data_IF_009693940899
#
_entry.id   IF_009693940899
#
_cell.length_a   1.000
_cell.length_b   1.000
_cell.length_c   1.000
_cell.angle_alpha   90.00
_cell.angle_beta   90.00
_cell.angle_gamma   90.00
#
_symmetry.space_group_name_H-M   'P 1'
#
loop_
_entity.id
_entity.type
_entity.pdbx_description
1 polymer ?
#
# COMPACT_ATOMS: atom_id res chain seq x y z
N UNK A 1 1.21 -2.74 -43.76
CA UNK A 1 1.03 -1.10 -44.15
C UNK A 1 1.86 -0.56 -42.83
N UNK A 2 2.92 0.81 -43.19
CA UNK A 2 3.35 1.03 -41.74
C UNK A 2 2.50 2.32 -41.27
N UNK A 3 2.20 2.78 -40.31
CA UNK A 3 1.05 3.96 -40.20
C UNK A 3 1.40 4.87 -40.91
N UNK A 4 1.27 5.74 -41.26
CA UNK A 4 1.53 7.40 -41.68
C UNK A 4 1.80 8.36 -40.28
N UNK A 5 1.02 7.99 -39.26
CA UNK A 5 1.03 8.99 -38.39
C UNK A 5 2.01 8.44 -36.75
N UNK A 6 2.74 9.36 -36.91
CA UNK A 6 4.22 9.34 -35.71
C UNK A 6 3.39 10.39 -34.31
N UNK A 7 3.46 9.14 -33.39
CA UNK A 7 3.71 9.71 -31.98
C UNK A 7 5.07 10.64 -31.87
N UNK A 8 4.49 11.55 -30.81
CA UNK A 8 5.88 12.24 -30.81
C UNK A 8 6.07 13.27 -29.70
N UNK A 9 4.38 13.24 -28.73
CA UNK A 9 4.57 14.26 -27.86
C UNK A 9 3.62 13.54 -27.06
N UNK A 10 2.96 13.79 -25.63
CA UNK A 10 2.46 12.44 -24.64
C UNK A 10 1.93 13.91 -23.68
N UNK A 11 0.49 14.32 -23.82
CA UNK A 11 0.33 14.99 -22.42
C UNK A 11 1.21 16.74 -22.22
N UNK A 12 1.74 16.73 -21.27
CA UNK A 12 3.15 17.93 -21.27
C UNK A 12 4.35 17.94 -21.61
N UNK A 13 4.81 16.40 -21.79
CA UNK A 13 5.84 15.89 -22.52
C UNK A 13 5.93 15.93 -22.99
N UNK A 14 7.43 16.65 -23.88
CA UNK A 14 8.18 16.46 -25.25
C UNK A 14 8.64 15.50 -26.03
N UNK A 15 8.00 14.50 -25.00
CA UNK A 15 8.90 13.11 -25.43
C UNK A 15 7.20 11.84 -25.57
N UNK A 16 7.79 10.51 -25.98
CA UNK A 16 6.68 9.64 -25.85
C UNK A 16 7.33 9.07 -24.35
N UNK A 17 6.61 8.83 -23.37
CA UNK A 17 7.56 7.76 -22.24
C UNK A 17 6.85 6.17 -22.38
N UNK A 18 7.75 6.04 -22.42
CA UNK A 18 7.83 4.30 -22.21
C UNK A 18 8.29 3.51 -20.80
N UNK A 19 6.98 2.99 -20.51
CA UNK A 19 6.64 2.19 -19.42
C UNK A 19 7.30 0.89 -19.10
N UNK A 20 8.39 0.54 -18.79
CA UNK A 20 8.87 -0.51 -18.67
C UNK A 20 8.82 -1.58 -16.93
N UNK A 21 9.12 -2.60 -16.92
CA UNK A 21 9.33 -3.29 -16.18
C UNK A 21 9.91 -2.68 -14.58
N UNK A 22 10.75 -1.51 -15.10
CA UNK A 22 12.00 -1.05 -13.90
C UNK A 22 11.59 0.08 -13.81
N UNK A 23 11.02 0.76 -14.82
CA UNK A 23 10.93 2.33 -14.71
C UNK A 23 10.27 3.01 -16.25
N UNK A 24 10.97 3.89 -16.41
CA UNK A 24 10.49 4.54 -17.55
C UNK A 24 11.63 5.36 -18.59
N UNK A 25 11.55 5.29 -19.82
CA UNK A 25 12.47 5.90 -20.60
C UNK A 25 11.54 7.04 -21.48
N UNK A 26 12.05 8.19 -22.05
CA UNK A 26 11.30 8.58 -22.88
C UNK A 26 11.96 9.02 -24.18
N UNK A 27 10.96 7.88 -25.32
CA UNK A 27 11.17 8.43 -26.49
C UNK A 27 11.02 9.53 -27.11
N UNK A 28 11.66 9.45 -28.10
CA UNK A 28 12.05 11.05 -28.96
C UNK A 28 12.33 10.44 -30.13
N UNK A 29 10.53 10.18 -31.42
CA UNK A 29 10.43 9.38 -32.15
C UNK A 29 11.08 10.18 -33.13
N UNK A 30 10.78 11.39 -33.29
CA UNK A 30 11.36 12.54 -34.06
C UNK A 30 12.86 12.46 -34.33
N UNK A 31 13.49 12.01 -33.98
CA UNK A 31 15.26 12.07 -34.11
C UNK A 31 15.42 10.58 -35.16
N UNK A 32 14.69 9.79 -35.10
CA UNK A 32 14.36 8.61 -35.59
C UNK A 32 13.93 8.53 -37.49
N UNK A 33 12.79 9.71 -37.76
CA UNK A 33 12.33 9.54 -38.42
C UNK A 33 13.08 9.84 -40.03
N UNK A 34 14.41 10.00 -39.78
CA UNK A 34 15.16 9.74 -41.24
C UNK A 34 15.60 8.39 -41.59
N UNK A 35 15.03 7.14 -40.83
CA UNK A 35 15.37 6.02 -41.27
C UNK A 35 14.34 5.64 -42.22
N UNK A 36 13.29 6.58 -41.69
CA UNK A 36 11.83 6.06 -42.59
C UNK A 36 11.60 7.21 -43.64
N UNK A 37 12.68 7.44 -44.30
CA UNK A 37 12.51 8.56 -45.72
C UNK A 37 12.04 9.98 -45.29
N UNK A 38 11.94 10.45 -43.76
CA UNK A 38 10.98 11.44 -43.44
C UNK A 38 12.12 12.85 -43.36
N UNK A 39 11.05 13.46 -43.09
CA UNK A 39 12.60 14.70 -42.69
C UNK A 39 12.54 14.69 -41.25
N UNK A 40 13.64 14.64 -41.08
CA UNK A 40 14.14 15.00 -40.05
C UNK A 40 14.23 16.30 -39.10
N UNK A 41 13.39 16.44 -37.78
CA UNK A 41 12.90 17.39 -37.21
C UNK A 41 13.70 17.63 -35.92
N UNK A 42 13.86 18.71 -35.61
CA UNK A 42 15.11 19.29 -34.36
C UNK A 42 14.10 19.02 -33.51
N UNK A 43 14.06 17.85 -32.49
CA UNK A 43 12.90 17.86 -31.50
C UNK A 43 13.54 18.84 -30.20
N UNK A 44 12.08 18.93 -29.70
CA UNK A 44 12.76 19.66 -28.05
C UNK A 44 13.40 18.49 -27.27
N UNK A 45 14.86 18.59 -27.12
CA UNK A 45 15.80 18.04 -25.85
C UNK A 45 15.98 18.66 -24.82
N UNK A 46 15.10 19.43 -24.48
CA UNK A 46 14.71 19.84 -22.61
C UNK A 46 13.94 19.08 -21.98
N UNK A 47 14.79 18.43 -20.91
CA UNK A 47 13.59 17.51 -20.16
C UNK A 47 14.21 15.83 -20.65
N UNK A 48 15.10 15.54 -21.40
CA UNK A 48 15.34 14.14 -21.86
C UNK A 48 15.98 13.88 -20.88
N UNK A 49 16.60 14.48 -20.29
CA UNK A 49 17.57 13.37 -18.92
C UNK A 49 16.95 13.34 -17.55
N UNK A 50 15.60 14.30 -17.91
CA UNK A 50 15.02 13.88 -16.55
C UNK A 50 13.74 12.70 -17.14
N UNK A 51 13.85 12.45 -17.98
CA UNK A 51 13.05 11.13 -18.65
C UNK A 51 13.33 9.82 -18.71
N UNK A 52 14.39 9.63 -17.60
CA UNK A 52 14.76 8.76 -17.13
C UNK A 52 13.83 8.46 -15.41
N UNK A 53 13.05 7.60 -15.16
CA UNK A 53 12.46 7.03 -13.99
C UNK A 53 12.50 5.76 -13.42
N UNK A 54 13.05 5.62 -12.37
CA UNK A 54 12.91 4.06 -12.01
C UNK A 54 11.53 4.33 -10.83
N UNK A 55 11.08 2.67 -11.11
CA UNK A 55 10.37 2.60 -9.42
C UNK A 55 10.79 2.63 -7.94
N UNK A 56 11.96 2.75 -8.00
CA UNK A 56 12.40 2.82 -6.50
C UNK A 56 12.30 4.33 -5.52
N UNK A 57 11.61 5.21 -6.62
CA UNK A 57 11.07 6.39 -5.73
C UNK A 57 10.38 6.48 -4.89
N UNK A 58 9.88 6.25 -3.55
CA UNK A 58 8.64 7.19 -3.07
C UNK A 58 7.52 8.13 -3.32
N UNK A 59 7.87 8.79 -4.50
CA UNK A 59 6.95 9.16 -5.39
C UNK A 59 6.47 8.54 -6.37
N UNK A 60 6.80 6.80 -6.68
CA UNK A 60 6.45 6.35 -7.75
C UNK A 60 5.30 6.52 -8.48
N UNK A 61 4.52 6.07 -7.80
CA UNK A 61 3.04 6.18 -7.75
C UNK A 61 2.15 7.65 -8.95
N UNK A 62 2.68 8.54 -8.03
CA UNK A 62 2.09 9.46 -8.50
C UNK A 62 2.91 10.11 -10.23
N UNK A 63 4.08 9.76 -10.28
CA UNK A 63 4.91 10.09 -11.85
C UNK A 63 3.90 8.78 -12.85
N UNK A 64 4.14 7.60 -12.28
CA UNK A 64 2.98 6.71 -13.07
C UNK A 64 1.79 7.11 -13.17
N UNK A 65 1.02 7.58 -12.23
CA UNK A 65 -0.28 8.34 -12.95
C UNK A 65 -0.82 9.46 -13.64
N UNK A 66 0.54 10.37 -13.87
CA UNK A 66 0.80 11.60 -14.63
C UNK A 66 1.07 10.72 -15.98
N UNK A 67 2.13 9.65 -15.91
CA UNK A 67 2.35 9.40 -17.31
C UNK A 67 1.31 8.93 -17.85
N UNK A 68 0.67 7.87 -17.55
CA UNK A 68 -0.97 7.34 -17.59
C UNK A 68 -2.09 7.95 -17.88
N UNK A 69 -1.98 10.04 -17.31
CA UNK A 69 -3.16 10.47 -18.02
C UNK A 69 -2.49 11.30 -19.07
N UNK A 70 -1.35 11.60 -19.52
CA UNK A 70 0.01 11.78 -20.38
C UNK A 70 -0.54 10.88 -21.82
N UNK A 71 -0.72 9.72 -21.64
CA UNK A 71 -1.39 8.90 -22.69
C UNK A 71 -2.34 8.75 -22.95
N UNK A 72 -2.98 10.30 -22.00
CA UNK A 72 -4.87 10.27 -22.67
C UNK A 72 -5.05 11.06 -23.98
N UNK A 73 -3.37 12.01 -23.66
CA UNK A 73 -2.91 13.25 -24.41
C UNK A 73 -2.20 13.02 -25.76
N UNK A 74 -2.41 12.10 -26.41
CA UNK A 74 -1.40 11.78 -27.79
C UNK A 74 -1.43 12.80 -28.87
N UNK A 75 -0.07 13.21 -28.97
CA UNK A 75 -0.07 14.08 -30.09
C UNK A 75 0.55 13.31 -31.38
N UNK A 76 0.05 13.58 -32.49
CA UNK A 76 0.96 12.80 -33.60
C UNK A 76 0.77 13.71 -34.47
N UNK A 77 2.00 13.41 -35.75
CA UNK A 77 1.97 14.42 -36.63
C UNK A 77 2.04 13.43 -37.44
N UNK A 78 1.29 13.78 -38.82
CA UNK A 78 1.63 13.21 -40.20
C UNK A 78 2.97 13.21 -40.65
N UNK A 79 2.98 11.76 -41.11
CA UNK A 79 4.71 11.35 -41.55
C UNK A 79 4.30 12.30 -43.27
N UNK A 80 5.11 13.09 -43.18
CA UNK A 80 5.60 14.41 -44.48
C UNK A 80 6.28 13.15 -45.24
N UNK A 81 6.29 12.37 -46.23
CA UNK A 81 6.91 12.24 -47.24
C UNK A 81 7.66 13.51 -48.22
N UNK A 82 8.84 13.37 -47.71
CA UNK A 82 9.50 14.58 -48.34
C UNK A 82 9.99 14.08 -49.94
N UNK A 83 9.26 14.43 -50.98
CA UNK A 83 10.19 13.96 -52.07
C UNK A 83 10.90 15.22 -52.54
N UNK A 84 11.88 14.88 -52.78
CA UNK A 84 12.77 15.28 -53.82
C UNK A 84 13.59 16.60 -52.90
N UNK A 85 13.58 17.15 -51.22
CA UNK A 85 14.55 17.96 -51.19
C UNK A 85 15.52 17.57 -50.12
N UNK A 86 15.91 15.91 -50.54
CA UNK A 86 17.21 15.56 -50.15
C UNK A 86 17.80 15.50 -51.44
N UNK A 87 19.13 16.74 -51.31
CA UNK A 87 20.43 16.29 -52.12
C UNK A 87 20.26 15.39 -52.78
N UNK A 88 20.73 15.42 -54.33
CA UNK A 88 20.67 14.46 -55.10
C UNK A 88 22.18 13.00 -54.84
N UNK A 89 23.15 13.82 -54.17
CA UNK A 89 24.17 13.80 -53.57
C UNK A 89 23.84 12.67 -51.96
N UNK A 90 22.86 12.57 -51.00
CA UNK A 90 22.51 12.34 -50.18
C UNK A 90 21.51 10.81 -50.44
N UNK A 91 21.41 10.79 -52.01
CA UNK A 91 20.46 9.81 -52.03
C UNK A 91 21.58 8.52 -53.00
N UNK A 92 22.86 9.54 -53.33
CA UNK A 92 23.92 8.83 -53.96
C UNK A 92 24.92 8.18 -53.23
N UNK A 93 25.22 8.76 -51.85
CA UNK A 93 25.65 8.31 -50.25
C UNK A 93 25.08 7.60 -50.08
N UNK A 94 23.60 7.82 -49.78
CA UNK A 94 22.98 6.49 -49.07
C UNK A 94 23.20 5.11 -50.22
N UNK A 95 22.61 5.17 -51.02
CA UNK A 95 22.61 4.18 -52.16
C UNK A 95 24.28 3.49 -52.16
N UNK A 96 25.01 4.36 -51.88
CA UNK A 96 26.73 3.47 -51.91
C UNK A 96 26.71 2.83 -50.79
N UNK A 97 26.16 3.47 -49.43
CA UNK A 97 26.31 2.74 -48.14
C UNK A 97 25.32 1.66 -47.74
N UNK A 98 24.25 1.57 -48.60
CA UNK A 98 23.42 0.20 -48.63
C UNK A 98 23.79 -0.89 -49.08
N UNK A 99 25.36 -0.62 -50.41
CA UNK A 99 26.05 -1.64 -50.89
C UNK A 99 27.22 -2.25 -50.03
N UNK A 100 27.58 -1.14 -49.41
CA UNK A 100 29.08 -1.37 -48.24
C UNK A 100 28.39 -1.63 -46.85
N UNK A 101 27.01 -1.33 -46.58
CA UNK A 101 26.66 -1.95 -45.56
C UNK A 101 26.34 -3.72 -45.69
N UNK A 102 26.62 -4.39 -47.00
CA UNK A 102 26.46 -5.54 -46.78
C UNK A 102 27.07 -6.24 -45.15
N UNK A 103 26.50 -6.24 -44.28
CA UNK A 103 27.29 -7.08 -43.36
C UNK A 103 27.71 -7.94 -43.44
N UNK A 104 29.02 -8.09 -43.87
CA UNK A 104 30.15 -9.35 -43.83
C UNK A 104 29.35 -10.32 -42.63
N UNK A 105 28.76 -11.28 -42.95
CA UNK A 105 28.42 -12.36 -42.29
C UNK A 105 29.52 -13.56 -41.00
N UNK A 106 29.98 -12.53 -40.46
CA UNK A 106 30.87 -13.16 -39.20
C UNK A 106 30.14 -14.10 -38.64
N UNK A 107 30.13 -15.21 -39.56
CA UNK A 107 29.52 -16.11 -38.62
C UNK A 107 30.15 -17.00 -37.42
N UNK A 108 31.29 -15.97 -36.63
CA UNK A 108 31.78 -15.69 -35.35
C UNK A 108 30.69 -14.80 -34.33
N UNK A 109 30.18 -13.93 -34.98
CA UNK A 109 29.25 -13.19 -34.22
C UNK A 109 27.71 -13.35 -34.19
N UNK A 110 27.19 -14.45 -35.24
CA UNK A 110 25.87 -15.42 -35.03
C UNK A 110 26.22 -16.21 -34.30
N UNK A 111 27.39 -16.55 -34.02
CA UNK A 111 27.59 -17.97 -32.72
C UNK A 111 27.29 -17.27 -31.58
N UNK A 112 28.40 -15.91 -31.35
CA UNK A 112 28.47 -14.98 -30.40
C UNK A 112 27.04 -14.39 -29.72
N UNK A 113 26.05 -13.73 -30.53
CA UNK A 113 24.92 -13.50 -30.26
C UNK A 113 23.62 -14.46 -30.53
N UNK A 114 23.59 -16.02 -30.50
CA UNK A 114 23.25 -17.24 -30.37
C UNK A 114 23.33 -17.52 -29.20
N UNK A 115 24.60 -17.27 -28.32
CA UNK A 115 25.65 -17.76 -27.15
C UNK A 115 25.26 -16.78 -26.37
N UNK A 116 25.14 -15.15 -26.19
CA UNK A 116 24.35 -14.36 -25.61
C UNK A 116 23.09 -14.94 -25.49
N UNK A 117 22.19 -14.63 -26.06
CA UNK A 117 20.45 -14.91 -26.38
C UNK A 117 20.10 -15.96 -25.79
N UNK A 118 20.70 -17.11 -25.86
CA UNK A 118 20.85 -18.99 -24.83
C UNK A 118 20.98 -18.31 -23.70
N UNK A 119 21.82 -17.50 -23.14
CA UNK A 119 22.00 -17.11 -21.96
C UNK A 119 21.37 -16.27 -21.37
N UNK A 120 21.00 -15.47 -22.02
CA UNK A 120 19.76 -14.30 -21.72
C UNK A 120 18.48 -15.21 -21.71
N UNK A 121 18.30 -15.71 -22.17
CA UNK A 121 16.71 -16.81 -21.93
C UNK A 121 16.77 -17.61 -20.55
N UNK A 122 18.08 -18.17 -20.71
CA UNK A 122 18.52 -19.36 -19.57
C UNK A 122 17.81 -18.34 -18.17
N UNK A 123 18.63 -17.23 -18.37
CA UNK A 123 18.59 -15.74 -17.10
C UNK A 123 17.30 -15.46 -16.84
N UNK A 124 16.41 -15.70 -17.59
CA UNK A 124 15.01 -15.11 -17.59
C UNK A 124 14.14 -16.14 -16.76
N UNK A 125 14.43 -17.81 -17.78
CA UNK A 125 13.97 -19.43 -16.55
C UNK A 125 14.00 -19.18 -15.67
N UNK A 126 15.61 -18.64 -15.09
CA UNK A 126 15.48 -18.77 -13.65
C UNK A 126 15.04 -17.79 -12.58
N UNK A 127 14.74 -16.45 -13.66
CA UNK A 127 14.16 -15.57 -12.78
C UNK A 127 12.60 -15.94 -13.01
N UNK A 128 11.73 -16.27 -13.78
CA UNK A 128 10.55 -16.67 -13.72
C UNK A 128 10.09 -18.01 -13.04
N UNK A 129 10.95 -18.84 -12.47
CA UNK A 129 11.33 -19.56 -11.63
C UNK A 129 11.16 -19.38 -10.64
N UNK A 130 12.03 -18.69 -10.06
CA UNK A 130 12.64 -17.77 -8.93
C UNK A 130 11.15 -17.15 -8.17
N UNK A 131 10.16 -16.27 -9.07
CA UNK A 131 9.48 -15.35 -8.91
C UNK A 131 8.30 -16.41 -8.66
N UNK A 132 8.26 -17.64 -9.41
CA UNK A 132 6.93 -18.82 -9.25
C UNK A 132 7.05 -18.85 -7.55
N UNK A 133 8.26 -19.38 -7.20
CA UNK A 133 8.44 -20.12 -6.11
C UNK A 133 8.38 -18.98 -4.81
N UNK A 134 8.63 -17.30 -4.83
CA UNK A 134 8.36 -16.93 -3.98
C UNK A 134 6.87 -16.25 -3.98
N UNK A 135 6.11 -16.55 -5.12
CA UNK A 135 4.93 -15.92 -5.18
C UNK A 135 3.92 -16.85 -4.24
N UNK A 136 4.38 -18.48 -4.59
CA UNK A 136 3.21 -19.36 -3.56
C UNK A 136 4.10 -19.51 -2.07
N UNK A 137 5.38 -19.08 -1.54
CA UNK A 137 5.71 -18.70 -0.65
C UNK A 137 5.00 -17.69 0.08
N UNK A 138 4.21 -16.79 -0.48
CA UNK A 138 3.68 -15.41 0.15
C UNK A 138 2.57 -16.12 -0.14
N UNK A 139 1.94 -16.74 -0.88
CA UNK A 139 0.62 -17.54 -0.91
C UNK A 139 0.69 -18.42 0.72
N UNK A 140 1.60 -19.33 0.80
CA UNK A 140 1.11 -19.72 2.05
C UNK A 140 0.80 -18.67 3.24
N UNK A 141 2.15 -17.70 3.22
CA UNK A 141 2.03 -16.79 4.52
C UNK A 141 0.96 -16.20 4.03
N UNK A 142 0.20 -15.67 3.61
CA UNK A 142 -1.13 -15.15 3.52
C UNK A 142 -2.47 -15.66 4.45
N UNK A 143 -2.37 -16.90 3.81
CA UNK A 143 -3.22 -18.40 4.26
C UNK A 143 -3.25 -18.51 5.29
N UNK A 144 -1.66 -18.71 5.66
CA UNK A 144 -1.51 -18.45 7.81
C UNK A 144 -1.99 -17.35 7.92
N UNK A 145 -1.92 -16.26 8.37
CA UNK A 145 -1.74 -14.97 8.36
C UNK A 145 -3.65 -14.56 8.69
N UNK A 146 -4.38 -14.83 7.42
CA UNK A 146 -5.84 -15.23 7.57
C UNK A 146 -6.61 -15.98 8.90
N UNK A 147 -5.76 -17.28 8.87
CA UNK A 147 -6.05 -18.07 9.77
C UNK A 147 -5.86 -17.64 11.14
N UNK A 148 -4.49 -17.25 11.80
CA UNK A 148 -4.22 -16.63 12.59
C UNK A 148 -5.31 -15.62 13.06
N UNK A 149 -5.72 -14.26 12.11
CA UNK A 149 -6.69 -13.13 12.17
C UNK A 149 -7.73 -14.10 12.74
N UNK A 150 -8.57 -15.13 11.85
CA UNK A 150 -9.68 -15.85 12.40
C UNK A 150 -9.48 -16.38 14.13
N UNK A 151 -8.69 -16.69 14.53
CA UNK A 151 -8.35 -17.24 15.85
C UNK A 151 -8.33 -16.00 16.59
N UNK A 152 -7.99 -15.11 16.26
CA UNK A 152 -7.53 -13.89 17.46
C UNK A 152 -9.16 -13.21 17.31
N UNK A 153 -9.97 -12.89 16.14
CA UNK A 153 -11.27 -12.87 15.87
C UNK A 153 -12.16 -13.68 17.31
N UNK A 154 -12.14 -14.95 17.58
CA UNK A 154 -12.62 -15.43 18.13
C UNK A 154 -12.67 -15.11 19.51
N UNK A 155 -11.03 -14.96 20.09
CA UNK A 155 -10.73 -14.66 21.11
C UNK A 155 -11.04 -13.69 21.60
N UNK A 156 -11.18 -12.34 20.74
CA UNK A 156 -12.25 -11.19 21.24
C UNK A 156 -12.94 -11.20 21.44
N UNK A 157 -14.45 -11.61 20.83
CA UNK A 157 -15.17 -12.39 20.97
C UNK A 157 -15.58 -13.00 22.56
N UNK A 158 -14.53 -13.90 22.72
CA UNK A 158 -14.73 -14.92 24.11
C UNK A 158 -14.95 -13.89 25.03
N UNK A 159 -13.59 -12.84 25.02
CA UNK A 159 -13.40 -12.34 26.28
C UNK A 159 -14.47 -11.02 26.06
N UNK A 160 -15.12 -10.68 25.01
CA UNK A 160 -16.03 -9.54 25.17
C UNK A 160 -16.75 -10.12 25.81
N UNK A 161 -17.42 -11.59 25.76
CA UNK A 161 -18.40 -12.31 26.34
C UNK A 161 -18.35 -12.70 27.20
N UNK A 162 -17.17 -12.82 28.48
CA UNK A 162 -16.40 -12.60 29.76
C UNK A 162 -16.95 -11.61 30.13
N UNK A 163 -16.11 -10.07 29.69
CA UNK A 163 -16.42 -8.94 30.25
C UNK A 163 -17.95 -8.76 30.35
N UNK A 164 -18.02 -8.69 29.33
CA UNK A 164 -19.99 -8.40 29.31
C UNK A 164 -20.83 -9.21 31.02
N UNK A 165 -20.51 -10.95 31.19
CA UNK A 165 -20.86 -11.48 31.63
C UNK A 165 -20.30 -10.64 33.64
N UNK A 166 -19.03 -10.33 33.95
CA UNK A 166 -18.24 -9.68 34.74
C UNK A 166 -19.06 -8.50 35.31
N UNK A 167 -19.58 -7.53 34.23
CA UNK A 167 -20.33 -6.41 34.34
C UNK A 167 -21.76 -6.67 34.71
N UNK A 168 -22.36 -7.95 34.19
CA UNK A 168 -23.75 -8.03 34.58
C UNK A 168 -23.68 -8.06 36.42
N UNK A 169 -22.11 -9.05 37.13
CA UNK A 169 -22.16 -9.61 38.12
C UNK A 169 -22.14 -8.33 38.97
N UNK A 170 -20.71 -7.39 38.61
CA UNK A 170 -20.33 -6.47 39.32
C UNK A 170 -21.82 -5.23 39.64
N UNK A 171 -22.42 -5.30 38.18
CA UNK A 171 -23.84 -4.45 39.40
C UNK A 171 -24.98 -4.90 40.12
N UNK A 172 -24.94 -5.68 39.63
CA UNK A 172 -25.58 -7.23 41.13
C UNK A 172 -25.45 -6.68 42.03
N UNK A 173 -23.76 -7.33 42.34
CA UNK A 173 -23.17 -7.24 43.75
C UNK A 173 -23.23 -5.72 44.50
N UNK A 174 -23.05 -5.20 43.53
CA UNK A 174 -23.47 -3.37 43.70
C UNK A 174 -24.63 -2.65 43.92
N UNK A 175 -25.90 -3.56 43.56
CA UNK A 175 -27.23 -3.20 43.81
C UNK A 175 -27.51 -3.81 45.28
N UNK A 176 -26.71 -5.04 45.14
CA UNK A 176 -27.29 -5.81 46.77
C UNK A 176 -26.53 -5.28 48.03
N UNK A 177 -25.28 -4.50 47.79
CA UNK A 177 -24.69 -3.65 48.33
C UNK A 177 -25.20 -2.47 48.87
N UNK A 178 -25.11 -1.98 48.13
CA UNK A 178 -26.92 -0.67 48.35
C UNK A 178 -27.64 -0.79 49.10
N UNK A 179 -28.97 -2.27 48.96
CA UNK A 179 -29.62 -2.48 49.59
C UNK A 179 -28.97 -3.28 50.87
N UNK A 180 -28.13 -3.61 51.11
CA UNK A 180 -27.74 -3.94 52.80
C UNK A 180 -27.18 -2.59 53.51
N UNK A 181 -26.66 -1.62 52.61
CA UNK A 181 -26.36 -0.33 53.42
C UNK A 181 -27.48 0.24 53.80
N UNK A 182 -28.85 0.38 53.37
CA UNK A 182 -30.07 0.53 53.20
C UNK A 182 -30.36 0.16 54.55
N UNK A 183 -30.24 -1.30 54.75
CA UNK A 183 -30.97 -2.11 55.64
C UNK A 183 -30.01 -2.09 56.92
N UNK A 184 -28.74 -1.51 57.13
CA UNK A 184 -28.48 -1.53 58.09
C UNK A 184 -28.28 -0.01 58.63
N UNK A 185 -28.49 1.15 57.68
CA UNK A 185 -29.09 2.19 58.29
C UNK A 185 -30.27 2.08 59.25
N UNK A 186 -30.93 1.49 58.30
CA UNK A 186 -32.95 0.88 58.78
C UNK A 186 -32.63 0.74 60.31
N UNK A 187 -31.57 -1.04 60.63
CA UNK A 187 -31.56 -1.34 61.67
C UNK A 187 -30.84 -0.44 63.06
N UNK A 188 -29.85 0.18 62.46
CA UNK A 188 -28.70 1.62 63.03
C UNK A 188 -29.92 2.38 63.91
N UNK A 189 -31.24 2.93 63.10
CA UNK A 189 -32.02 3.57 63.39
C UNK A 189 -32.88 3.09 64.77
N UNK A 190 -33.62 1.95 63.97
CA UNK A 190 -34.48 0.98 64.83
C UNK A 190 -33.71 0.97 66.30
N UNK A 191 -32.48 0.24 66.84
CA UNK A 191 -31.76 0.39 68.22
C UNK A 191 -31.83 1.31 68.38
N UNK A 192 -31.34 3.04 67.89
CA UNK A 192 -31.72 3.87 68.83
C UNK A 192 -32.80 4.14 69.40
N UNK A 193 -33.50 4.30 68.55
CA UNK A 193 -34.96 4.50 68.70
C UNK A 193 -35.66 3.87 70.05
N UNK A 194 -35.91 2.03 69.94
CA UNK A 194 -35.75 1.14 71.00
C UNK A 194 -35.12 1.27 72.13
N UNK A 195 -34.28 2.67 72.43
CA UNK A 195 -33.24 2.52 73.52
C UNK A 195 -32.28 1.61 73.84
N UNK A 196 -32.32 0.52 72.84
CA UNK A 196 -31.00 -0.32 73.24
C UNK A 196 -29.85 -0.01 72.78
N UNK A 197 -29.70 1.19 71.91
CA UNK A 197 -28.67 1.96 71.91
C UNK A 197 -27.73 2.70 72.42
N UNK A 198 -28.07 2.49 73.80
CA UNK A 198 -27.51 2.76 75.69
C UNK A 198 -26.09 2.35 75.69
N UNK A 199 -25.00 2.70 75.60
CA UNK A 199 -24.04 2.33 76.10
C UNK A 199 -23.77 1.75 77.18
N UNK A 200 -22.75 0.46 77.46
CA UNK A 200 -23.09 -0.21 78.79
C UNK A 200 -22.96 0.93 79.95
N UNK A 201 -22.29 2.25 80.14
CA UNK A 201 -21.98 2.53 81.00
C UNK A 201 -23.45 2.91 81.03
N UNK A 202 -23.85 3.66 80.38
CA UNK A 202 -25.69 4.52 80.87
C UNK A 202 -26.26 2.98 81.16
N UNK A 203 -26.02 2.30 81.07
CA UNK A 203 -27.16 1.22 81.54
C UNK A 203 -26.73 0.89 83.15
N UNK A 204 -26.02 1.43 83.64
CA UNK A 204 -24.48 0.97 84.64
C UNK A 204 -25.14 2.01 85.32
N UNK A 205 -25.47 3.33 85.29
CA UNK A 205 -25.67 4.29 85.50
C UNK A 205 -27.11 4.56 86.14
N UNK A 206 -27.95 3.94 84.83
CA UNK A 206 -29.49 3.60 85.18
C UNK A 206 -29.40 2.84 86.45
N UNK A 207 -29.27 1.99 85.92
CA UNK A 207 -29.28 0.29 87.48
C UNK A 207 -29.05 0.78 88.44
N UNK A 208 -27.74 2.30 88.32
CA UNK A 208 -27.48 3.05 90.22
C UNK A 208 -28.99 3.73 90.64
N UNK A 209 -28.94 3.88 89.40
CA UNK A 209 -30.17 5.41 89.81
C UNK A 209 -31.56 4.91 90.41
N UNK A 210 -31.93 3.73 89.96
CA UNK A 210 -32.81 2.97 90.27
C UNK A 210 -32.75 2.66 91.45
N UNK A 211 -31.42 1.51 92.23
CA UNK A 211 -31.43 1.07 92.79
C UNK A 211 -31.28 2.25 94.24
N UNK A 212 -30.55 3.17 93.85
CA UNK A 212 -30.73 3.91 95.22
C UNK A 212 -32.13 4.90 95.49
N UNK A 213 -32.97 4.70 94.58
CA UNK A 213 -34.32 5.01 94.63
C UNK A 213 -35.42 4.21 95.32
N UNK A 214 -34.88 2.72 95.37
CA UNK A 214 -35.40 1.56 95.88
C UNK A 214 -34.92 1.43 97.49
N UNK A 215 -33.70 2.10 97.82
CA UNK A 215 -33.44 1.78 99.29
C UNK A 215 -33.62 3.48 100.25
N UNK A 216 -34.51 4.66 99.54
CA UNK A 216 -35.27 5.50 99.91
C UNK A 216 -36.73 5.68 100.16
N UNK A 217 -36.88 4.12 99.86
CA UNK A 217 -38.82 4.21 100.05
C UNK A 217 -38.61 3.23 101.32
#
# INVERSE_FOLDING_TARGET
MVPDDIWYHCGDFDWVPLLGIWGAVGYTPLLVLRQYRSRQFIPATQGLAECEFSYKGNNYRGEIREMSNAWKQIHRVKRITVGATTTPEYHGWRSKRINDNILRPREERVQSIEGHLRVVLSELEIIKQDFKERSSEFGKKIEQLVEEKMHLGLDVDIHKMEAKKLRKGKNKAEEDLDSLKTDYKKLRLSIRTAGLGKMSEQWRQEIKEEKTKANQS
#
